data_IF_969165450531
#
_entry.id   IF_969165450531
#
_cell.length_a   1.000
_cell.length_b   1.000
_cell.length_c   1.000
_cell.angle_alpha   90.00
_cell.angle_beta   90.00
_cell.angle_gamma   90.00
#
_symmetry.space_group_name_H-M   'P 1'
#
loop_
_entity.id
_entity.type
_entity.pdbx_description
1 polymer ?
#
# COMPACT_ATOMS: atom_id res chain seq x y z
N UNK A 1 1.50 -22.65 5.26
CA UNK A 1 2.35 -23.24 4.43
C UNK A 1 2.62 -22.90 2.93
N UNK A 2 3.34 -21.57 3.03
CA UNK A 2 3.24 -20.45 1.51
C UNK A 2 3.46 -21.38 0.20
N UNK A 3 2.65 -21.20 -0.69
CA UNK A 3 3.12 -21.55 -2.46
C UNK A 3 3.88 -20.73 -2.76
N UNK A 4 4.43 -22.02 -3.19
CA UNK A 4 5.82 -21.80 -3.84
C UNK A 4 6.03 -20.65 -4.55
N UNK A 5 4.86 -20.06 -5.63
CA UNK A 5 4.82 -19.35 -6.43
C UNK A 5 4.55 -17.87 -5.69
N UNK A 6 4.53 -17.62 -4.70
CA UNK A 6 4.11 -16.40 -3.62
C UNK A 6 6.07 -16.01 -3.72
N UNK A 7 6.94 -17.11 -3.27
CA UNK A 7 8.10 -16.62 -3.36
C UNK A 7 9.17 -15.65 -4.51
N UNK A 8 8.24 -16.43 -5.80
CA UNK A 8 8.90 -15.91 -6.99
C UNK A 8 8.28 -14.79 -7.11
N UNK A 9 6.95 -14.52 -6.83
CA UNK A 9 6.27 -13.19 -6.99
C UNK A 9 6.94 -11.85 -6.05
N UNK A 10 7.27 -12.40 -5.09
CA UNK A 10 8.04 -11.38 -3.91
C UNK A 10 9.73 -11.32 -4.44
N UNK A 11 10.45 -12.54 -5.23
CA UNK A 11 11.52 -12.27 -5.50
C UNK A 11 11.49 -11.21 -6.28
N UNK A 12 10.52 -11.65 -7.85
CA UNK A 12 10.58 -10.21 -8.88
C UNK A 12 10.14 -9.10 -8.35
N UNK A 13 9.76 -8.91 -7.27
CA UNK A 13 9.50 -7.28 -6.70
C UNK A 13 10.91 -6.43 -5.92
N UNK A 14 11.68 -7.75 -5.42
CA UNK A 14 13.05 -7.57 -4.59
C UNK A 14 13.81 -7.11 -5.46
N UNK A 15 13.28 -7.60 -7.34
CA UNK A 15 14.24 -7.45 -8.14
C UNK A 15 14.27 -6.09 -8.91
N UNK A 16 13.19 -5.64 -8.68
CA UNK A 16 12.95 -4.23 -9.29
C UNK A 16 13.39 -3.35 -8.59
N UNK A 17 14.43 -2.22 -9.50
CA UNK A 17 14.91 -1.10 -8.70
C UNK A 17 13.64 -0.30 -8.30
N UNK A 18 14.02 0.30 -6.75
CA UNK A 18 12.87 1.56 -6.64
C UNK A 18 12.65 2.32 -7.71
N UNK A 19 11.70 3.20 -7.91
CA UNK A 19 10.96 4.06 -8.96
C UNK A 19 12.20 5.08 -8.62
N UNK A 20 13.09 5.49 -9.93
CA UNK A 20 14.24 6.08 -10.04
C UNK A 20 13.70 7.80 -9.40
N UNK A 21 14.26 8.47 -7.81
CA UNK A 21 14.04 9.62 -7.45
C UNK A 21 13.73 10.76 -8.93
N UNK A 22 12.61 11.22 -9.02
CA UNK A 22 13.48 12.53 -9.91
C UNK A 22 14.50 13.40 -10.06
N UNK A 23 14.76 13.38 -10.75
CA UNK A 23 16.75 13.88 -10.85
C UNK A 23 16.06 15.33 -10.53
N UNK A 24 17.62 15.58 -9.77
CA UNK A 24 17.83 17.14 -9.28
C UNK A 24 17.51 17.66 -10.36
N UNK A 25 16.82 18.82 -10.38
CA UNK A 25 16.57 20.03 -11.50
C UNK A 25 17.54 20.83 -11.06
N UNK A 26 18.39 20.59 -11.98
CA UNK A 26 19.20 22.43 -12.44
C UNK A 26 18.28 23.03 -12.89
N UNK A 27 17.91 24.19 -11.67
CA UNK A 27 17.32 25.46 -12.06
C UNK A 27 17.84 25.96 -12.96
N UNK A 28 19.05 26.17 -13.32
CA UNK A 28 19.97 27.08 -14.83
C UNK A 28 19.35 26.36 -15.97
N UNK A 29 18.99 24.82 -15.85
CA UNK A 29 19.03 24.19 -16.90
C UNK A 29 17.79 24.18 -17.99
N UNK A 30 16.85 24.10 -17.23
CA UNK A 30 15.27 23.85 -17.88
C UNK A 30 14.34 24.88 -16.43
N UNK A 31 13.82 25.37 -17.65
CA UNK A 31 12.60 26.51 -17.28
C UNK A 31 11.40 25.36 -17.20
N UNK A 32 10.84 24.62 -16.21
CA UNK A 32 9.80 24.02 -16.02
C UNK A 32 7.97 24.27 -15.91
N UNK A 33 7.62 23.77 -16.55
CA UNK A 33 6.02 23.97 -16.40
C UNK A 33 5.48 24.25 -15.38
N UNK A 34 4.52 25.06 -14.69
CA UNK A 34 3.84 25.16 -13.37
C UNK A 34 3.53 23.92 -12.82
N UNK A 35 2.89 22.94 -13.47
CA UNK A 35 2.36 21.47 -12.77
C UNK A 35 4.01 21.13 -12.80
N UNK A 36 4.98 20.53 -13.30
CA UNK A 36 5.82 19.98 -13.63
C UNK A 36 6.76 20.52 -11.86
N UNK A 37 6.87 21.59 -11.61
CA UNK A 37 7.41 22.50 -10.70
C UNK A 37 6.53 21.70 -9.21
N UNK A 38 5.20 21.97 -9.28
CA UNK A 38 4.87 21.46 -8.23
C UNK A 38 4.79 19.96 -7.67
N UNK A 39 4.67 19.09 -8.62
CA UNK A 39 4.99 17.61 -8.83
C UNK A 39 6.44 17.59 -8.20
N UNK A 40 7.78 17.94 -8.47
CA UNK A 40 8.68 18.05 -7.88
C UNK A 40 8.87 18.89 -6.58
N UNK A 41 8.12 19.73 -5.89
CA UNK A 41 7.88 19.97 -4.54
C UNK A 41 7.37 19.12 -3.83
N UNK A 42 6.58 18.35 -4.28
CA UNK A 42 5.92 17.68 -3.86
C UNK A 42 6.62 16.29 -3.47
N UNK A 43 6.98 15.65 -4.25
CA UNK A 43 8.21 14.73 -4.40
C UNK A 43 9.24 14.73 -3.45
N UNK A 44 9.95 16.14 -3.68
CA UNK A 44 11.18 16.33 -2.72
C UNK A 44 10.35 16.34 -1.16
N UNK A 45 9.28 16.86 -1.00
CA UNK A 45 9.03 16.64 0.62
C UNK A 45 8.27 15.82 0.94
N UNK A 46 7.60 15.13 0.09
CA UNK A 46 7.52 13.03 0.40
C UNK A 46 8.62 12.73 1.00
N UNK A 47 9.84 12.88 0.20
CA UNK A 47 11.36 12.61 0.50
C UNK A 47 12.03 12.52 1.61
N UNK A 48 11.78 14.02 1.93
CA UNK A 48 12.15 14.75 2.72
C UNK A 48 11.18 13.70 4.45
N UNK A 49 10.30 14.00 4.10
CA UNK A 49 9.27 13.39 5.22
C UNK A 49 9.89 11.73 5.77
N UNK A 50 9.93 11.23 4.60
CA UNK A 50 10.74 9.77 4.57
C UNK A 50 12.09 9.62 5.43
N UNK A 51 12.77 10.70 5.78
CA UNK A 51 13.73 10.31 5.91
C UNK A 51 13.97 11.15 7.47
N UNK A 52 13.29 12.29 7.82
CA UNK A 52 13.34 12.92 9.36
C UNK A 52 11.90 13.35 9.71
N UNK A 53 11.17 13.07 9.21
CA UNK A 53 9.32 12.84 9.94
C UNK A 53 9.06 14.40 9.37
N UNK A 54 7.62 14.39 9.38
CA UNK A 54 7.12 15.59 9.21
C UNK A 54 7.31 17.05 10.31
N UNK A 55 7.38 16.52 11.45
CA UNK A 55 7.97 17.72 12.19
C UNK A 55 9.85 18.14 12.00
N UNK A 56 9.98 17.74 11.73
CA UNK A 56 11.67 18.39 11.37
C UNK A 56 11.43 18.36 10.23
N UNK A 57 10.67 18.78 8.78
CA UNK A 57 10.76 19.39 7.80
C UNK A 57 10.48 20.45 8.11
N UNK A 58 11.35 21.34 6.96
CA UNK A 58 11.27 22.57 6.81
C UNK A 58 11.03 23.22 5.53
N UNK A 59 10.31 24.63 5.33
CA UNK A 59 10.25 24.91 3.61
C UNK A 59 11.09 25.29 2.62
N UNK A 60 12.94 25.75 3.80
CA UNK A 60 13.95 25.81 3.36
C UNK A 60 14.20 24.11 2.47
N UNK A 61 14.23 23.12 3.57
CA UNK A 61 14.63 22.24 3.68
C UNK A 61 14.28 21.49 2.11
N UNK A 62 13.15 21.72 1.66
CA UNK A 62 12.53 21.45 0.17
C UNK A 62 12.98 22.63 -0.77
N UNK A 63 12.73 23.47 0.24
CA UNK A 63 13.94 24.67 -1.71
C UNK A 63 15.65 24.42 -1.56
N UNK A 64 15.77 23.83 -0.87
CA UNK A 64 17.04 23.40 -0.91
C UNK A 64 17.42 22.04 -2.09
N UNK A 65 16.45 21.04 -1.44
CA UNK A 65 16.63 20.01 -2.34
C UNK A 65 16.44 20.40 -3.79
N UNK A 66 15.23 20.94 -3.84
CA UNK A 66 14.99 21.50 -5.36
C UNK A 66 15.65 22.65 -5.74
N UNK A 67 16.85 23.13 -5.57
CA UNK A 67 17.41 24.25 -5.80
C UNK A 67 17.07 25.24 -5.79
N UNK A 68 15.87 26.02 -5.28
CA UNK A 68 15.25 27.52 -5.08
C UNK A 68 15.28 28.04 -4.05
N UNK A 69 14.67 29.10 -3.92
CA UNK A 69 14.09 30.09 -2.76
C UNK A 69 13.14 29.80 -2.36
N UNK A 70 13.02 29.48 -0.92
CA UNK A 70 11.69 29.05 0.13
C UNK A 70 10.74 30.20 -0.60
N UNK A 71 11.10 31.82 -0.85
CA UNK A 71 10.41 32.22 -1.05
C UNK A 71 9.17 32.05 -3.04
N UNK A 72 9.84 31.44 -3.99
CA UNK A 72 9.77 31.25 -4.68
C UNK A 72 9.17 29.89 -4.27
N UNK A 73 9.39 29.13 -3.46
CA UNK A 73 8.38 27.86 -3.20
C UNK A 73 7.07 28.51 -2.72
N UNK A 74 6.95 29.12 -2.37
CA UNK A 74 5.44 29.86 -1.44
C UNK A 74 4.53 30.46 -3.03
N UNK A 75 5.23 30.47 -4.07
CA UNK A 75 4.47 31.02 -5.12
C UNK A 75 3.51 29.87 -5.73
N UNK A 76 3.88 28.17 -4.59
CA UNK A 76 3.33 27.06 -5.27
C UNK A 76 2.47 26.32 -4.39
N UNK A 77 3.13 26.31 -2.76
CA UNK A 77 2.26 25.84 -1.95
C UNK A 77 2.57 26.99 -0.77
N UNK A 78 1.58 27.41 -0.06
CA UNK A 78 0.80 28.27 0.92
C UNK A 78 1.56 27.93 2.24
N UNK A 79 1.41 26.75 2.36
CA UNK A 79 2.13 26.65 3.78
C UNK A 79 2.67 25.23 3.72
N UNK A 80 3.65 24.89 4.58
CA UNK A 80 4.11 23.58 5.01
C UNK A 80 3.02 22.57 4.97
N UNK A 81 1.50 22.65 5.95
CA UNK A 81 0.69 21.72 5.84
C UNK A 81 -0.09 21.41 4.93
N UNK A 82 -0.46 22.50 3.84
CA UNK A 82 -0.62 22.38 2.73
C UNK A 82 0.07 21.41 1.61
N UNK A 83 1.46 21.37 2.03
CA UNK A 83 2.39 20.56 1.23
C UNK A 83 1.80 19.33 1.60
N UNK A 84 1.91 19.16 2.89
CA UNK A 84 1.93 18.06 3.47
C UNK A 84 0.64 17.29 3.08
N UNK A 85 -0.64 17.98 2.84
CA UNK A 85 -1.91 17.53 2.14
C UNK A 85 -1.87 16.71 0.78
N UNK A 86 -1.18 17.85 0.00
CA UNK A 86 -0.46 17.47 -1.31
C UNK A 86 0.35 16.21 -1.95
N UNK A 87 0.97 15.63 -0.87
CA UNK A 87 2.04 15.05 -0.47
C UNK A 87 0.84 13.36 0.13
N UNK A 88 0.06 13.54 0.76
CA UNK A 88 -0.84 12.48 1.20
C UNK A 88 -1.74 12.32 -0.17
N UNK A 89 -2.40 13.40 -0.71
CA UNK A 89 -3.59 13.45 -1.91
C UNK A 89 -2.56 12.23 -3.13
N UNK A 90 -1.44 12.98 -3.71
CA UNK A 90 -0.58 12.26 -4.18
C UNK A 90 -0.67 10.62 -4.29
N UNK A 91 -0.83 10.14 -3.01
CA UNK A 91 -0.10 9.02 -2.44
C UNK A 91 -1.52 8.29 -2.71
N UNK A 92 -2.60 8.82 -2.45
CA UNK A 92 -4.00 7.99 -1.84
C UNK A 92 -4.73 8.01 -3.82
N UNK A 93 -4.15 8.97 -4.75
CA UNK A 93 -5.12 8.54 -5.88
C UNK A 93 -3.85 7.91 -6.56
N UNK A 94 -3.70 6.73 -6.19
CA UNK A 94 -2.81 5.74 -7.23
C UNK A 94 -3.78 4.60 -8.07
N UNK A 95 -3.96 4.42 -8.63
CA UNK A 95 -4.23 3.71 -9.70
C UNK A 95 -3.27 2.44 -10.12
N UNK A 96 -2.00 2.61 -9.72
CA UNK A 96 -0.80 1.55 -10.12
C UNK A 96 -0.94 0.40 -8.81
N UNK A 97 -1.15 1.09 -7.80
CA UNK A 97 -1.17 0.67 -6.45
C UNK A 97 -2.72 -0.71 -6.53
N UNK A 98 -4.03 0.13 -6.93
CA UNK A 98 -4.90 -1.01 -6.89
C UNK A 98 -4.78 -2.33 -7.73
N UNK A 99 -3.86 -1.50 -9.22
CA UNK A 99 -3.60 -2.36 -10.26
C UNK A 99 -2.50 -3.37 -9.79
N UNK A 100 -1.52 -3.18 -9.31
CA UNK A 100 -0.70 -4.27 -8.77
C UNK A 100 -1.09 -5.06 -7.19
N UNK A 101 -1.88 -4.57 -6.60
CA UNK A 101 -2.56 -5.60 -5.56
C UNK A 101 -3.34 -6.57 -6.25
N UNK A 102 -4.46 -6.09 -7.22
CA UNK A 102 -5.37 -6.75 -6.97
C UNK A 102 -5.34 -7.72 -8.72
N UNK A 103 -4.75 -7.12 -9.99
CA UNK A 103 -4.92 -7.51 -11.06
C UNK A 103 -4.81 -9.21 -10.95
N UNK A 104 -3.19 -9.64 -10.63
CA UNK A 104 -3.11 -11.09 -9.95
C UNK A 104 -3.42 -11.79 -9.24
N UNK A 105 -4.56 -11.23 -8.40
CA UNK A 105 -5.14 -11.81 -6.82
C UNK A 105 -6.46 -12.18 -7.52
N UNK A 106 -7.04 -12.19 -8.87
CA UNK A 106 -8.46 -12.11 -9.33
C UNK A 106 -8.65 -13.35 -10.33
N UNK A 107 -9.88 -14.24 -10.16
CA UNK A 107 -9.57 -15.43 -11.20
C UNK A 107 -10.94 -15.19 -11.48
N UNK A 108 -11.59 -15.85 -12.20
CA UNK A 108 -13.40 -16.13 -12.87
C UNK A 108 -13.62 -17.79 -12.65
N UNK A 109 -14.27 -17.61 -12.12
CA UNK A 109 -15.10 -19.31 -11.93
C UNK A 109 -15.56 -20.58 -12.97
N UNK A 110 -15.97 -21.29 -13.05
CA UNK A 110 -16.58 -22.09 -14.44
C UNK A 110 -17.89 -21.38 -14.75
N UNK A 111 -18.30 -20.19 -14.11
CA UNK A 111 -19.89 -19.76 -14.65
C UNK A 111 -19.65 -18.55 -14.90
N UNK A 112 -18.40 -17.96 -14.77
CA UNK A 112 -18.13 -16.64 -15.30
C UNK A 112 -18.12 -15.64 -14.21
N UNK A 113 -18.24 -15.89 -12.87
CA UNK A 113 -18.58 -15.13 -11.72
C UNK A 113 -16.98 -14.39 -11.62
N UNK A 114 -16.41 -13.45 -11.06
CA UNK A 114 -15.38 -12.78 -10.93
C UNK A 114 -14.85 -13.18 -9.18
N UNK A 115 -13.96 -12.85 -8.86
CA UNK A 115 -13.47 -13.18 -7.75
C UNK A 115 -12.18 -12.75 -7.20
N UNK A 116 -12.12 -12.52 -6.11
CA UNK A 116 -10.64 -11.82 -5.40
C UNK A 116 -10.35 -12.58 -4.48
N UNK A 117 -8.72 -12.90 -4.14
CA UNK A 117 -8.07 -13.64 -3.23
C UNK A 117 -7.13 -13.34 -2.67
N UNK A 118 -8.13 -13.13 -1.08
CA UNK A 118 -7.44 -12.31 -0.19
C UNK A 118 -5.62 -12.52 0.21
N UNK A 119 -5.78 -14.35 0.39
CA UNK A 119 -3.73 -13.75 1.01
C UNK A 119 -3.11 -13.79 -0.51
N UNK A 120 -3.55 -13.78 -1.46
CA UNK A 120 -2.38 -13.50 -2.98
C UNK A 120 -2.74 -11.89 -2.57
N UNK A 121 -3.46 -11.07 -2.60
CA UNK A 121 -3.80 -9.60 -3.44
C UNK A 121 -2.70 -9.26 -1.52
N UNK A 122 -2.56 -9.67 -0.60
CA UNK A 122 -1.70 -9.40 0.55
C UNK A 122 -0.03 -9.73 0.37
N UNK A 123 0.23 -10.76 -0.70
CA UNK A 123 1.79 -10.83 -1.11
C UNK A 123 1.92 -10.01 -2.24
N UNK A 124 0.95 -9.39 -2.88
CA UNK A 124 1.08 -8.93 -4.00
C UNK A 124 1.27 -7.32 -3.29
N UNK A 125 0.17 -7.03 -2.51
CA UNK A 125 0.75 -5.33 -1.21
C UNK A 125 2.10 -5.61 -0.91
N UNK A 126 2.70 -6.79 -0.74
CA UNK A 126 4.12 -6.54 0.19
C UNK A 126 5.01 -6.35 -0.94
N UNK A 127 4.69 -7.24 -1.83
CA UNK A 127 5.93 -7.21 -3.21
C UNK A 127 5.99 -5.36 -3.19
N UNK A 128 4.72 -5.14 -3.87
CA UNK A 128 4.92 -3.47 -4.35
C UNK A 128 5.29 -2.62 -3.41
N UNK A 129 5.35 -2.92 -2.01
CA UNK A 129 5.63 -2.03 -0.68
C UNK A 129 7.26 -2.08 -1.30
N UNK A 130 7.79 -3.10 -1.11
CA UNK A 130 9.51 -3.56 -1.10
C UNK A 130 9.79 -2.68 -2.18
N UNK A 131 9.33 -2.62 -3.23
CA UNK A 131 9.49 -1.97 -4.19
C UNK A 131 9.15 -0.33 -4.11
N UNK A 132 8.37 0.56 -3.14
CA UNK A 132 8.58 1.62 -2.87
C UNK A 132 8.41 1.86 -1.86
N UNK A 133 9.85 1.21 -0.98
CA UNK A 133 10.55 1.50 0.41
C UNK A 133 10.02 2.53 0.98
N UNK A 134 10.68 3.97 0.35
CA UNK A 134 10.50 5.09 0.73
C UNK A 134 9.68 5.92 1.13
N UNK A 135 8.20 5.53 0.36
CA UNK A 135 6.90 5.91 0.29
C UNK A 135 6.55 5.17 1.53
N UNK A 136 6.80 3.91 2.06
CA UNK A 136 6.42 3.00 2.80
C UNK A 136 6.83 3.89 4.44
N UNK A 137 7.72 4.10 4.47
CA UNK A 137 8.93 4.55 5.77
C UNK A 137 7.94 6.00 5.89
N UNK A 138 7.89 6.91 4.71
CA UNK A 138 7.22 8.37 4.65
C UNK A 138 5.46 8.25 5.98
N UNK A 139 4.78 7.09 5.13
CA UNK A 139 3.48 6.71 6.01
C UNK A 139 4.02 6.16 6.86
N UNK A 140 4.52 4.84 7.60
CA UNK A 140 5.25 4.74 8.85
C UNK A 140 5.47 5.63 9.46
N UNK A 141 5.97 6.72 9.71
CA UNK A 141 6.51 7.92 10.20
C UNK A 141 5.64 8.83 10.31
N UNK A 142 4.58 9.45 9.28
CA UNK A 142 3.38 10.23 9.33
C UNK A 142 2.45 9.71 10.13
N UNK A 143 1.95 8.21 9.94
CA UNK A 143 1.09 7.20 11.00
C UNK A 143 1.87 7.81 12.52
N UNK A 144 2.87 6.87 12.98
CA UNK A 144 2.96 7.75 14.23
C UNK A 144 3.07 8.90 14.77
N UNK A 145 3.45 10.18 13.59
CA UNK A 145 3.30 11.51 13.73
C UNK A 145 1.93 11.68 14.17
N UNK A 146 0.70 11.11 13.07
CA UNK A 146 -0.85 11.83 13.11
C UNK A 146 -1.51 10.94 14.34
N UNK A 147 -0.76 10.12 15.26
CA UNK A 147 -1.48 10.19 16.79
C UNK A 147 -1.70 11.34 17.84
N UNK A 148 -1.10 12.53 17.64
CA UNK A 148 -0.98 13.59 17.77
C UNK A 148 -2.60 14.22 17.35
N UNK A 149 -3.33 15.14 17.97
CA UNK A 149 -4.77 15.36 17.40
C UNK A 149 -4.60 16.25 16.68
N UNK A 150 -3.35 17.15 17.45
CA UNK A 150 -3.43 18.47 16.65
C UNK A 150 -2.70 18.49 15.46
N UNK A 151 -2.08 17.69 14.64
CA UNK A 151 -1.40 16.91 13.19
C UNK A 151 -2.17 17.50 12.34
N UNK A 152 -1.68 18.14 11.30
CA UNK A 152 -2.24 18.41 9.63
C UNK A 152 -2.60 17.12 9.51
N UNK A 153 -2.16 15.81 9.27
CA UNK A 153 -2.22 14.80 8.82
C UNK A 153 -3.52 13.64 10.02
N UNK A 154 -3.33 14.27 10.91
CA UNK A 154 -4.33 13.32 12.00
C UNK A 154 -5.95 12.92 11.26
N UNK A 155 -6.89 13.63 10.94
CA UNK A 155 -7.92 13.35 10.23
C UNK A 155 -7.72 12.25 8.75
N UNK A 156 -6.64 12.69 8.25
CA UNK A 156 -6.14 11.37 7.24
C UNK A 156 -6.18 10.44 7.54
N UNK A 157 -5.20 10.11 8.49
CA UNK A 157 -4.82 8.32 9.46
C UNK A 157 -5.50 8.27 10.09
N UNK A 158 -6.37 8.84 10.52
CA UNK A 158 -7.94 8.74 11.46
C UNK A 158 -8.93 8.13 10.63
N UNK A 159 -9.13 8.39 9.44
CA UNK A 159 -10.38 8.18 8.54
C UNK A 159 -9.63 6.71 7.50
N UNK A 160 -8.23 7.03 7.05
CA UNK A 160 -8.23 5.88 6.37
C UNK A 160 -7.84 4.74 6.12
N UNK A 161 -8.52 4.48 8.31
CA UNK A 161 -8.92 2.83 8.28
C UNK A 161 -10.39 2.45 7.70
N UNK A 162 -10.90 3.36 7.96
CA UNK A 162 -12.27 3.48 7.54
C UNK A 162 -12.45 3.42 6.20
N UNK A 163 -11.93 4.27 5.25
CA UNK A 163 -11.79 4.66 3.97
C UNK A 163 -11.51 2.95 3.24
N UNK A 164 -9.81 2.54 4.18
CA UNK A 164 -10.19 1.41 3.15
C UNK A 164 -10.54 0.19 3.99
N UNK A 165 -11.08 -0.19 4.58
CA UNK A 165 -12.56 -0.77 4.76
C UNK A 165 -13.63 -0.43 3.82
N UNK A 166 -13.91 0.39 3.99
CA UNK A 166 -15.12 0.68 3.14
C UNK A 166 -14.99 0.29 1.78
N UNK A 167 -13.88 0.31 0.82
CA UNK A 167 -13.36 -0.13 0.04
C UNK A 167 -13.25 -1.58 0.04
N UNK A 168 -12.35 -1.94 0.46
CA UNK A 168 -12.24 -3.08 0.66
C UNK A 168 -13.27 -4.50 0.65
N UNK A 169 -14.41 -4.04 1.46
CA UNK A 169 -15.53 -4.50 1.68
C UNK A 169 -16.23 -4.64 0.54
N UNK A 170 -16.18 -3.66 -0.42
CA UNK A 170 -16.92 -3.74 -1.95
C UNK A 170 -16.42 -5.00 -3.05
N UNK A 171 -15.44 -5.74 -2.60
CA UNK A 171 -14.48 -6.43 -3.49
C UNK A 171 -15.27 -8.04 -2.97
N UNK A 172 -15.40 -8.43 -4.39
CA UNK A 172 -15.91 -9.99 -4.05
C UNK A 172 -14.87 -10.86 -3.97
N UNK A 173 -14.43 -10.78 -2.57
CA UNK A 173 -13.43 -11.72 -1.75
C UNK A 173 -14.05 -13.66 -1.95
N UNK A 174 -13.71 -14.29 -2.36
CA UNK A 174 -13.43 -15.58 -2.11
C UNK A 174 -13.46 -15.86 -0.41
N UNK A 175 -13.80 -16.44 0.33
CA UNK A 175 -13.61 -16.44 1.65
C UNK A 175 -14.19 -18.31 2.05
N UNK A 176 -13.33 -18.80 2.77
CA UNK A 176 -13.75 -19.80 4.09
C UNK A 176 -15.26 -20.08 4.45
N UNK A 177 -15.43 -21.32 3.55
CA UNK A 177 -16.77 -21.70 4.04
C UNK A 177 -17.67 -20.74 5.34
N UNK A 178 -18.50 -20.44 5.65
CA UNK A 178 -19.24 -20.11 7.00
C UNK A 178 -18.64 -18.49 7.42
N UNK A 179 -17.26 -18.34 7.10
CA UNK A 179 -17.10 -17.07 7.09
C UNK A 179 -17.76 -15.65 7.20
N UNK A 180 -18.11 -14.82 8.48
CA UNK A 180 -19.06 -13.92 8.08
C UNK A 180 -18.19 -12.56 7.66
N UNK A 181 -18.94 -11.63 7.55
CA UNK A 181 -18.20 -10.30 7.09
C UNK A 181 -17.81 -9.82 8.57
N UNK A 182 -18.18 -10.14 9.53
CA UNK A 182 -18.03 -9.52 10.72
C UNK A 182 -16.14 -10.19 10.83
N UNK A 183 -16.53 -11.16 11.07
CA UNK A 183 -14.68 -12.59 11.16
C UNK A 183 -13.79 -11.88 9.69
N UNK A 184 -14.42 -11.45 8.91
CA UNK A 184 -13.21 -11.38 7.37
C UNK A 184 -13.29 -9.77 8.37
N UNK A 185 -13.77 -8.83 8.44
CA UNK A 185 -13.13 -7.55 8.75
C UNK A 185 -12.39 -7.82 10.37
N UNK A 186 -12.24 -8.95 11.19
CA UNK A 186 -11.42 -8.83 11.83
C UNK A 186 -10.34 -9.10 11.69
N UNK A 187 -10.57 -10.74 10.77
CA UNK A 187 -8.89 -11.04 10.07
C UNK A 187 -7.88 -10.24 8.94
N UNK A 188 -8.65 -9.14 8.42
CA UNK A 188 -8.60 -7.97 7.71
C UNK A 188 -7.33 -7.19 8.49
N UNK A 189 -8.19 -6.71 9.53
CA UNK A 189 -7.79 -5.62 10.65
C UNK A 189 -5.98 -6.53 11.34
N UNK A 190 -6.07 -7.46 11.81
CA UNK A 190 -5.19 -8.70 12.08
C UNK A 190 -4.11 -8.61 11.05
N UNK A 191 -4.42 -8.81 9.54
CA UNK A 191 -3.22 -8.73 8.62
C UNK A 191 -2.71 -7.14 8.26
N UNK A 192 -3.65 -6.69 8.37
CA UNK A 192 -3.54 -5.36 8.04
C UNK A 192 -2.33 -4.52 9.01
N UNK A 193 -2.62 -5.13 10.25
CA UNK A 193 -1.57 -4.54 11.37
C UNK A 193 -0.38 -5.17 11.72
N UNK A 194 -0.40 -7.13 11.02
CA UNK A 194 0.88 -7.70 11.05
C UNK A 194 1.69 -7.06 10.26
N UNK A 195 1.13 -6.85 8.96
CA UNK A 195 1.89 -6.03 7.68
C UNK A 195 2.82 -4.89 8.11
N UNK A 196 1.65 -3.83 8.79
CA UNK A 196 2.33 -2.46 9.60
C UNK A 196 3.45 -2.98 10.20
N UNK A 197 3.19 -3.80 11.46
CA UNK A 197 4.07 -3.98 12.41
C UNK A 197 5.67 -4.79 11.37
N UNK A 198 5.60 -5.60 10.59
CA UNK A 198 6.98 -5.81 9.95
C UNK A 198 7.38 -4.80 9.79
N UNK A 199 6.59 -3.97 8.79
CA UNK A 199 7.30 -2.81 7.98
C UNK A 199 8.40 -2.01 8.84
N UNK A 200 7.46 -1.67 10.11
CA UNK A 200 8.52 -0.75 11.13
C UNK A 200 9.62 -1.76 11.05
N UNK A 201 9.66 -2.95 11.89
CA UNK A 201 10.81 -3.73 12.55
C UNK A 201 11.73 -4.30 10.92
N UNK A 202 11.39 -4.06 9.93
CA UNK A 202 12.11 -4.29 8.63
C UNK A 202 12.55 -2.57 8.70
N UNK A 203 12.41 -1.12 8.92
CA UNK A 203 12.92 -0.12 8.72
C UNK A 203 13.82 -0.05 10.17
N UNK A 204 13.84 -1.07 11.00
CA UNK A 204 14.37 -0.66 12.13
C UNK A 204 15.82 -1.93 12.31
N UNK A 205 15.96 -2.69 10.67
CA UNK A 205 16.77 -3.47 10.92
C UNK A 205 16.86 -5.10 11.71
N UNK A 206 15.28 -5.60 11.97
CA UNK A 206 15.38 -6.25 12.54
C UNK A 206 15.17 -7.66 11.64
N UNK A 207 14.34 -7.39 10.67
CA UNK A 207 14.13 -8.04 9.58
C UNK A 207 14.70 -7.93 8.45
N UNK A 208 15.47 -8.72 7.75
CA UNK A 208 16.11 -8.49 6.79
C UNK A 208 15.35 -8.63 5.49
N UNK A 209 14.54 -9.13 5.26
CA UNK A 209 13.47 -9.61 4.33
C UNK A 209 12.09 -10.27 4.63
N UNK A 210 11.40 -8.39 4.32
CA UNK A 210 10.07 -8.24 4.70
C UNK A 210 9.16 -8.96 3.85
N UNK A 211 9.62 -9.34 2.46
CA UNK A 211 8.86 -10.67 1.85
C UNK A 211 8.67 -11.93 2.44
N UNK A 212 9.88 -12.78 3.28
CA UNK A 212 10.24 -13.57 3.42
C UNK A 212 9.43 -13.74 5.25
N UNK A 213 9.67 -12.97 5.48
CA UNK A 213 9.03 -12.40 6.79
C UNK A 213 7.34 -12.90 6.69
N UNK A 214 7.03 -12.14 6.07
CA UNK A 214 5.23 -12.16 5.52
C UNK A 214 5.08 -13.13 5.31
N UNK A 215 5.65 -14.22 4.95
CA UNK A 215 5.65 -15.90 4.57
C UNK A 215 5.12 -16.77 5.43
N UNK A 216 6.00 -16.66 6.31
CA UNK A 216 6.02 -17.24 7.82
C UNK A 216 4.29 -16.41 8.55
N UNK A 217 4.36 -15.25 8.28
CA UNK A 217 2.55 -14.68 9.15
C UNK A 217 1.82 -15.02 8.12
N UNK A 218 2.04 -15.02 6.62
CA UNK A 218 0.66 -15.92 5.73
C UNK A 218 0.27 -16.84 6.38
N UNK A 219 1.19 -17.58 6.49
CA UNK A 219 1.03 -19.44 7.25
C UNK A 219 0.21 -19.54 8.36
N UNK A 220 0.35 -17.93 9.12
CA UNK A 220 -0.58 -18.46 10.63
C UNK A 220 -1.94 -17.60 9.86
N UNK A 221 -2.06 -16.22 9.62
CA UNK A 221 -3.17 -15.44 9.56
C UNK A 221 -4.20 -16.42 7.86
N UNK A 222 -3.62 -17.34 7.19
CA UNK A 222 -3.78 -18.33 6.19
C UNK A 222 -3.77 -19.76 6.52
N UNK A 223 -4.48 -20.24 7.56
CA UNK A 223 -4.26 -22.06 6.94
C UNK A 223 -4.73 -22.79 6.05
N UNK A 224 -3.54 -23.61 5.89
CA UNK A 224 -4.05 -24.45 4.38
C UNK A 224 -5.50 -24.99 5.04
N UNK A 225 -5.68 -25.67 5.98
CA UNK A 225 -6.52 -26.15 6.92
C UNK A 225 -8.18 -25.87 6.35
N UNK A 226 -8.13 -24.32 5.96
CA UNK A 226 -9.15 -23.54 6.33
C UNK A 226 -9.05 -22.56 5.10
N UNK A 227 -8.36 -22.19 4.30
CA UNK A 227 -7.86 -21.52 3.19
C UNK A 227 -8.07 -22.74 1.64
N UNK A 228 -7.01 -23.69 1.84
CA UNK A 228 -7.22 -24.66 0.68
C UNK A 228 -6.81 -23.67 -0.25
N UNK A 229 -7.88 -23.90 -1.73
CA UNK A 229 -7.49 -23.71 -2.62
C UNK A 229 -7.77 -22.27 -2.88
N UNK A 230 -8.29 -21.55 -1.77
CA UNK A 230 -8.84 -20.02 -1.80
C UNK A 230 -7.57 -19.26 -1.59
N UNK A 231 -5.88 -19.77 -1.27
CA UNK A 231 -5.14 -18.99 -1.24
C UNK A 231 -4.69 -18.39 -2.54
N UNK A 232 -4.76 -18.63 -3.40
CA UNK A 232 -4.10 -18.38 -4.98
C UNK A 232 -5.26 -18.65 -6.22
N UNK A 233 -5.20 -17.42 -6.92
CA UNK A 233 -6.15 -17.74 -8.19
C UNK A 233 -5.71 -19.42 -9.00
N UNK A 234 -4.03 -19.36 -8.93
CA UNK A 234 -3.78 -20.91 -9.68
C UNK A 234 -4.05 -22.08 -9.19
N UNK A 235 -4.45 -22.28 -7.90
CA UNK A 235 -5.28 -23.26 -7.26
C UNK A 235 -6.26 -23.42 -7.47
N UNK A 236 -7.18 -22.90 -8.39
CA UNK A 236 -8.43 -23.41 -8.45
C UNK A 236 -8.59 -23.89 -9.81
N UNK A 237 -9.43 -24.76 -9.70
CA UNK A 237 -9.81 -25.58 -11.28
C UNK A 237 -11.39 -25.97 -11.29
N UNK A 238 -11.45 -26.09 -12.39
CA UNK A 238 -12.77 -26.25 -12.70
C UNK A 238 -13.64 -27.36 -12.28
N UNK A 239 -13.20 -28.14 -11.90
CA UNK A 239 -13.55 -29.26 -11.01
C UNK A 239 -14.28 -28.92 -9.63
N UNK A 240 -13.48 -27.83 -8.80
CA UNK A 240 -13.88 -27.18 -7.53
C UNK A 240 -15.57 -26.38 -7.81
N UNK A 241 -15.81 -26.03 -9.12
CA UNK A 241 -17.23 -25.72 -9.71
C UNK A 241 -17.50 -24.24 -9.08
N UNK A 242 -18.85 -23.47 -8.99
CA UNK A 242 -19.38 -22.56 -8.67
C UNK A 242 -18.86 -22.30 -7.46
N UNK A 243 -18.41 -21.01 -7.28
CA UNK A 243 -17.43 -20.16 -6.01
C UNK A 243 -18.68 -19.04 -5.50
N UNK A 244 -19.78 -19.02 -6.26
CA UNK A 244 -20.55 -17.95 -5.84
C UNK A 244 -20.89 -17.89 -4.05
N UNK A 245 -21.41 -18.94 -3.80
CA UNK A 245 -21.42 -19.67 -2.30
C UNK A 245 -20.28 -19.27 -1.10
N UNK A 246 -19.23 -18.73 -1.66
CA UNK A 246 -18.12 -18.47 -0.88
C UNK A 246 -17.56 -16.79 -1.49
N UNK A 247 -18.30 -16.31 -1.94
CA UNK A 247 -17.68 -14.96 -2.73
C UNK A 247 -18.85 -13.88 -1.81
N UNK A 248 -18.00 -12.88 -1.08
CA UNK A 248 -18.21 -11.78 -0.23
C UNK A 248 -19.72 -11.42 -0.52
N UNK A 249 -19.66 -10.99 -1.95
CA UNK A 249 -20.90 -10.09 -2.38
C UNK A 249 -21.74 -10.99 -3.43
N UNK A 250 -21.26 -12.32 -3.81
CA UNK A 250 -22.44 -13.35 -3.86
C UNK A 250 -23.26 -14.18 -3.28
N UNK A 251 -22.58 -14.37 -1.94
CA UNK A 251 -23.11 -15.14 -0.94
C UNK A 251 -24.46 -14.78 -0.98
N UNK A 252 -25.29 -16.47 -1.21
CA UNK A 252 -26.85 -15.78 -0.48
C UNK A 252 -27.76 -15.68 -1.90
N UNK A 253 -27.26 -15.24 -3.16
CA UNK A 253 -27.81 -14.50 -4.50
C UNK A 253 -28.02 -16.37 -4.96
N UNK A 254 -27.63 -17.17 -4.55
CA UNK A 254 -27.63 -18.79 -5.43
C UNK A 254 -28.89 -19.52 -4.90
#
# INVERSE_FOLDING_TARGET
MSIPIWKTVLDEYSSKPEPARLPPVDPARRRLKPHERKAFIIQAAADIIAHKGFQSMSMQDVANEIGTSEAALYHYVHSKDELLTLVLDRTYENPEADHATYAEASGTDVDGHRFFYFPRSCVNLIGYNMSRSQMVRMFSLLNGESLNPNHPAHEYFTQRYFNNWAYFSRINWVLPHGMSLDDFHHLWRLTMSAMDGLQYRWFAGEIDNLGEEWLHFSDNLFPPTEWNHLLDPTLYTPEDGCLSHLGLLTRGQS
#
